data_IF_518981761234
#
_entry.id   IF_518981761234
#
_cell.length_a   1.000
_cell.length_b   1.000
_cell.length_c   1.000
_cell.angle_alpha   90.00
_cell.angle_beta   90.00
_cell.angle_gamma   90.00
#
_symmetry.space_group_name_H-M   'P 1'
#
loop_
_entity.id
_entity.type
_entity.pdbx_description
1 polymer ?
#
# COMPACT_ATOMS: atom_id res chain seq x y z
N UNK A 1 32.92 25.51 19.43
CA UNK A 1 31.18 25.62 19.19
C UNK A 1 30.65 24.71 19.02
N UNK A 2 29.86 24.48 20.12
CA UNK A 2 28.36 23.62 19.58
C UNK A 2 27.41 23.70 18.44
N UNK A 3 28.10 22.72 17.90
CA UNK A 3 27.61 23.24 15.80
C UNK A 3 25.97 23.25 16.35
N UNK A 4 25.43 24.24 15.99
CA UNK A 4 23.88 24.11 16.56
C UNK A 4 23.10 23.33 15.14
N UNK A 5 22.14 22.27 15.94
CA UNK A 5 21.61 21.19 15.51
C UNK A 5 20.14 21.75 14.35
N UNK A 6 20.04 21.70 13.24
CA UNK A 6 18.82 22.28 12.06
C UNK A 6 18.15 21.41 12.05
N UNK A 7 16.48 22.02 12.20
CA UNK A 7 15.76 20.79 11.61
C UNK A 7 14.71 21.63 11.10
N UNK A 8 13.66 20.47 10.35
CA UNK A 8 12.68 21.33 9.58
C UNK A 8 11.50 19.85 9.70
N UNK A 9 10.27 20.22 10.39
CA UNK A 9 9.56 19.46 10.18
C UNK A 9 8.52 19.63 9.01
N UNK A 10 8.31 18.40 8.22
CA UNK A 10 7.57 18.08 6.94
C UNK A 10 6.16 17.17 7.08
N UNK A 11 5.43 18.06 6.01
CA UNK A 11 4.36 16.84 5.70
C UNK A 11 4.56 15.88 4.59
N UNK A 12 4.31 14.55 4.94
CA UNK A 12 4.55 13.25 4.02
C UNK A 12 3.17 13.23 4.12
N UNK A 13 2.80 12.88 2.65
CA UNK A 13 1.43 12.49 1.72
C UNK A 13 0.93 11.23 2.52
N UNK A 14 1.05 10.79 3.91
CA UNK A 14 0.82 9.66 4.72
C UNK A 14 -0.55 9.91 5.67
N UNK A 15 -1.44 8.86 5.94
CA UNK A 15 -2.34 9.18 6.49
C UNK A 15 -1.95 8.93 8.26
N UNK A 16 -1.05 9.73 8.76
CA UNK A 16 -0.33 9.87 9.75
C UNK A 16 -0.62 11.28 10.53
N UNK A 17 -1.55 11.81 11.74
CA UNK A 17 -1.76 12.87 12.51
C UNK A 17 -0.53 13.37 12.73
N UNK A 18 0.87 13.48 12.45
CA UNK A 18 1.77 14.03 13.21
C UNK A 18 2.72 14.61 11.43
N UNK A 19 3.73 15.36 12.16
CA UNK A 19 4.59 16.22 11.18
C UNK A 19 5.71 15.26 11.78
N UNK A 20 6.77 15.07 10.65
CA UNK A 20 8.09 14.29 10.77
C UNK A 20 8.83 15.47 10.53
N UNK A 21 10.24 15.09 11.57
CA UNK A 21 11.15 16.42 11.47
C UNK A 21 12.18 15.49 11.10
N UNK A 22 13.08 16.60 10.18
CA UNK A 22 14.42 15.72 9.57
C UNK A 22 15.43 17.17 10.20
N UNK A 23 16.40 16.42 10.26
CA UNK A 23 18.03 16.81 10.03
C UNK A 23 18.66 17.84 8.81
N UNK A 24 18.61 18.63 9.17
CA UNK A 24 19.58 20.16 7.40
C UNK A 24 20.89 20.39 7.60
N UNK A 25 21.73 20.56 7.30
CA UNK A 25 22.94 21.53 7.52
C UNK A 25 22.49 22.64 7.41
N UNK A 26 23.23 23.61 7.82
CA UNK A 26 23.15 25.18 7.99
C UNK A 26 22.95 25.73 6.44
N UNK A 27 23.89 24.90 5.49
CA UNK A 27 23.34 26.12 4.20
C UNK A 27 21.95 24.97 3.08
N UNK A 28 21.21 23.93 3.84
CA UNK A 28 20.20 23.59 3.42
C UNK A 28 18.72 24.66 4.30
N UNK A 29 19.57 24.56 5.74
CA UNK A 29 18.35 25.23 6.37
C UNK A 29 18.31 26.87 6.08
N UNK A 30 19.35 27.39 5.58
CA UNK A 30 19.05 28.83 5.09
C UNK A 30 18.42 28.84 3.72
N UNK A 31 19.02 27.65 3.00
CA UNK A 31 18.25 27.81 1.05
C UNK A 31 16.53 27.78 0.95
N UNK A 32 16.21 26.41 1.92
CA UNK A 32 14.77 26.18 2.22
C UNK A 32 13.83 27.18 2.50
N UNK A 33 12.46 26.94 2.39
CA UNK A 33 11.65 27.74 2.65
C UNK A 33 10.04 27.02 2.77
N UNK A 34 9.57 27.33 3.27
CA UNK A 34 8.17 26.40 3.84
C UNK A 34 6.95 26.17 2.48
N UNK A 35 6.72 25.30 1.99
CA UNK A 35 6.55 25.12 0.94
C UNK A 35 6.91 24.61 0.16
N UNK A 36 8.30 24.44 0.01
CA UNK A 36 9.38 23.82 -0.99
C UNK A 36 9.18 22.03 -0.61
N UNK A 37 9.61 21.48 -1.42
CA UNK A 37 9.86 19.73 -1.33
C UNK A 37 11.36 19.36 -1.23
N UNK A 38 10.78 17.86 -0.66
CA UNK A 38 12.57 17.58 0.06
C UNK A 38 11.82 15.69 -0.15
N UNK A 39 13.21 15.42 -0.89
CA UNK A 39 12.98 13.68 -0.72
C UNK A 39 13.71 13.66 0.91
N UNK A 40 12.70 12.49 1.64
CA UNK A 40 13.30 11.82 2.95
C UNK A 40 13.07 10.80 2.56
N UNK A 41 13.90 9.87 3.77
CA UNK A 41 13.79 8.80 3.55
C UNK A 41 12.71 8.35 5.12
N UNK A 42 11.61 7.63 4.48
CA UNK A 42 10.85 6.79 5.34
C UNK A 42 10.19 5.61 5.12
N UNK A 43 10.52 4.93 7.02
CA UNK A 43 10.43 3.50 7.10
C UNK A 43 11.25 3.04 6.69
N UNK A 44 11.79 1.77 6.17
CA UNK A 44 12.74 1.22 6.50
C UNK A 44 13.82 1.47 5.43
N UNK A 45 12.84 1.22 4.05
CA UNK A 45 14.09 1.77 2.73
C UNK A 45 13.49 2.63 1.57
N UNK A 46 12.29 3.23 2.13
CA UNK A 46 11.72 4.37 1.08
C UNK A 46 11.84 5.21 1.31
N UNK A 47 12.00 5.78 0.21
CA UNK A 47 12.21 7.38 0.01
C UNK A 47 10.58 8.44 -0.64
N UNK A 48 10.34 9.14 0.30
CA UNK A 48 9.48 9.97 0.07
C UNK A 48 9.57 11.34 -0.02
N UNK A 49 8.70 12.23 -1.19
CA UNK A 49 8.87 13.34 -1.37
C UNK A 49 7.70 13.91 -0.52
N UNK A 50 8.36 15.06 0.34
CA UNK A 50 7.79 15.75 1.66
C UNK A 50 7.86 17.30 1.75
N UNK A 51 6.59 17.62 1.87
CA UNK A 51 6.43 19.11 1.89
C UNK A 51 7.29 19.85 2.96
N UNK A 52 8.14 20.94 3.11
CA UNK A 52 8.44 21.56 4.22
C UNK A 52 7.42 22.79 4.73
N UNK A 53 7.34 22.34 6.32
CA UNK A 53 6.41 23.45 7.00
C UNK A 53 6.68 23.88 8.15
N UNK A 54 7.55 23.70 9.28
CA UNK A 54 8.33 24.10 9.80
C UNK A 54 9.91 24.26 9.88
N UNK A 55 10.86 24.88 10.62
CA UNK A 55 11.91 25.38 11.05
C UNK A 55 12.18 25.61 12.81
N UNK A 56 12.97 24.81 13.20
CA UNK A 56 13.35 24.75 14.76
C UNK A 56 14.90 24.48 14.72
N UNK A 57 15.22 24.23 15.96
CA UNK A 57 16.44 24.00 16.25
C UNK A 57 16.34 23.26 17.53
N UNK A 58 15.16 22.60 17.93
CA UNK A 58 14.57 21.64 19.11
C UNK A 58 14.76 20.21 18.34
N UNK A 59 15.77 19.22 19.75
CA UNK A 59 16.04 18.24 19.14
C UNK A 59 15.00 17.25 19.32
N UNK A 60 14.42 16.03 18.22
CA UNK A 60 13.33 15.48 19.40
C UNK A 60 13.61 14.46 20.21
N UNK A 61 12.60 14.64 20.89
CA UNK A 61 12.97 13.58 22.13
C UNK A 61 12.70 12.36 22.01
N UNK A 62 11.95 11.91 21.06
CA UNK A 62 11.26 10.29 21.08
C UNK A 62 12.13 9.31 20.03
N UNK A 63 12.69 10.19 19.21
CA UNK A 63 13.30 9.20 18.52
C UNK A 63 14.78 10.42 17.41
N UNK A 64 15.69 9.59 16.70
CA UNK A 64 16.67 10.38 16.10
C UNK A 64 16.39 11.10 14.64
N UNK A 65 16.71 12.54 14.41
CA UNK A 65 15.99 12.44 13.27
C UNK A 65 17.38 12.47 11.92
N UNK A 66 16.45 11.64 11.05
CA UNK A 66 17.45 11.67 9.74
C UNK A 66 17.41 12.62 8.97
N UNK A 67 18.86 12.48 8.67
CA UNK A 67 18.87 13.60 6.93
C UNK A 67 17.92 13.78 5.98
N UNK A 68 17.38 14.78 5.44
CA UNK A 68 16.96 14.64 4.45
C UNK A 68 17.90 14.07 2.92
N UNK A 69 17.68 13.52 2.02
CA UNK A 69 18.06 13.11 0.81
C UNK A 69 18.52 14.41 0.00
N UNK A 70 17.44 15.40 -0.21
CA UNK A 70 17.49 16.39 -1.91
C UNK A 70 16.24 17.19 -1.16
N UNK A 71 17.10 18.23 -1.79
CA UNK A 71 15.49 19.75 -2.09
C UNK A 71 15.48 19.53 -3.26
N UNK A 72 13.97 19.25 -3.70
CA UNK A 72 13.78 19.23 -4.77
C UNK A 72 13.04 20.37 -5.75
N UNK A 73 12.94 21.50 -5.75
CA UNK A 73 12.76 22.86 -6.19
C UNK A 73 13.61 23.55 -5.39
N UNK A 74 13.33 24.96 -5.90
CA UNK A 74 14.67 26.44 -6.73
C UNK A 74 13.17 27.16 -5.35
N UNK A 75 11.81 27.43 -5.84
CA UNK A 75 11.05 27.80 -4.88
C UNK A 75 9.63 27.09 -4.24
N UNK A 76 9.22 27.79 -3.16
CA UNK A 76 7.91 27.19 -3.07
C UNK A 76 7.38 26.74 -4.02
N UNK A 77 6.44 25.32 -3.81
CA UNK A 77 5.49 25.03 -5.09
C UNK A 77 4.20 25.16 -3.96
N UNK A 78 3.60 25.49 -2.88
CA UNK A 78 2.80 25.53 -1.86
C UNK A 78 3.26 27.00 -1.54
N UNK A 79 1.63 27.86 -1.40
CA UNK A 79 1.86 29.24 -0.30
C UNK A 79 1.44 28.72 0.62
N UNK A 80 1.68 29.75 1.28
CA UNK A 80 1.28 30.44 2.60
C UNK A 80 0.00 30.27 2.73
N UNK A 81 -1.31 30.68 2.05
CA UNK A 81 -2.21 30.77 1.74
C UNK A 81 -3.25 28.98 1.73
N UNK A 82 -2.40 28.50 1.05
CA UNK A 82 -2.80 26.65 0.71
C UNK A 82 -2.31 26.38 1.61
N UNK A 83 -1.25 26.81 2.40
CA UNK A 83 -0.67 25.80 3.23
C UNK A 83 -1.97 26.12 4.97
N UNK A 84 -1.95 26.96 5.30
CA UNK A 84 -3.49 27.48 6.19
C UNK A 84 -4.87 26.97 5.79
N UNK A 85 -5.12 26.98 4.65
CA UNK A 85 -6.54 26.12 3.87
C UNK A 85 -5.91 24.40 4.33
N UNK A 86 -4.94 24.29 3.86
CA UNK A 86 -4.83 23.00 4.40
C UNK A 86 -5.25 22.58 5.56
N UNK A 87 -4.55 22.83 6.71
CA UNK A 87 -4.29 22.97 7.91
C UNK A 87 -6.01 23.24 8.77
N UNK A 88 -6.40 24.16 7.59
CA UNK A 88 -8.13 24.51 8.25
C UNK A 88 -8.88 23.15 7.69
N UNK A 89 -8.82 22.55 6.66
CA UNK A 89 -9.37 21.59 6.04
C UNK A 89 -9.05 20.15 7.22
N UNK A 90 -7.56 19.90 7.32
CA UNK A 90 -7.58 18.30 7.89
C UNK A 90 -8.42 19.01 9.21
N UNK A 91 -8.14 19.96 10.32
CA UNK A 91 -8.90 20.03 11.40
C UNK A 91 -10.34 20.52 11.26
N UNK A 92 -10.91 20.78 10.34
CA UNK A 92 -12.67 20.78 9.52
C UNK A 92 -13.09 19.42 9.42
N UNK A 93 -12.47 18.82 8.31
CA UNK A 93 -12.51 17.44 8.21
C UNK A 93 -12.32 16.12 8.70
N UNK A 94 -11.57 16.50 9.90
CA UNK A 94 -11.31 15.67 11.08
C UNK A 94 -10.56 14.33 9.95
N UNK A 95 -9.11 15.04 8.77
CA UNK A 95 -8.82 14.31 8.66
C UNK A 95 -7.03 14.17 8.16
N UNK A 96 -6.10 13.95 7.73
CA UNK A 96 -4.90 14.26 8.38
C UNK A 96 -4.02 15.65 7.42
N UNK A 97 -3.46 16.38 7.32
CA UNK A 97 -2.79 16.90 7.02
C UNK A 97 -1.99 16.12 5.60
N UNK A 98 -1.05 15.31 5.79
CA UNK A 98 -0.85 14.53 4.43
C UNK A 98 -1.69 14.02 3.81
N UNK A 99 -3.11 13.53 4.20
CA UNK A 99 -4.07 13.12 3.18
C UNK A 99 -4.97 14.49 1.75
N UNK A 100 -5.10 15.41 3.13
CA UNK A 100 -5.05 16.71 2.58
C UNK A 100 -3.83 17.02 1.09
N UNK A 101 -3.00 16.73 1.46
CA UNK A 101 -1.66 17.33 0.27
C UNK A 101 -1.85 16.25 -0.66
N UNK A 102 -2.00 15.29 -0.31
CA UNK A 102 -2.43 13.99 -0.96
C UNK A 102 -3.16 14.29 -2.43
N UNK A 103 -4.13 14.54 -1.82
CA UNK A 103 -5.20 14.98 -2.70
C UNK A 103 -5.17 16.36 -3.15
N UNK A 104 -4.86 17.39 -2.86
CA UNK A 104 -4.78 18.99 -3.05
C UNK A 104 -3.29 19.20 -4.31
N UNK A 105 -2.13 18.07 -4.39
CA UNK A 105 -1.32 17.57 -5.01
C UNK A 105 -1.46 16.91 -6.48
N UNK A 106 -0.88 17.27 -7.40
CA UNK A 106 -0.64 16.59 -8.78
C UNK A 106 0.00 15.48 -8.16
N UNK A 107 0.01 14.16 -8.79
CA UNK A 107 0.88 12.57 -8.57
C UNK A 107 2.41 12.86 -8.65
N UNK A 108 2.60 14.06 -9.87
CA UNK A 108 4.12 14.27 -9.97
C UNK A 108 4.74 15.16 -8.95
N UNK A 109 4.33 15.59 -8.37
CA UNK A 109 4.36 16.39 -7.15
C UNK A 109 4.41 15.58 -6.20
N UNK A 110 3.93 14.36 -5.72
CA UNK A 110 4.33 13.16 -4.51
C UNK A 110 4.94 11.53 -5.14
N UNK A 111 6.09 12.13 -6.16
CA UNK A 111 6.54 10.74 -6.35
C UNK A 111 7.44 10.36 -5.12
N UNK A 112 7.47 9.09 -5.03
CA UNK A 112 7.63 8.15 -3.73
C UNK A 112 8.40 7.00 -4.57
N UNK A 113 8.98 6.03 -4.02
CA UNK A 113 9.72 5.21 -4.19
C UNK A 113 9.02 4.01 -4.79
N UNK A 114 7.51 3.58 -4.56
CA UNK A 114 6.87 2.92 -5.47
C UNK A 114 5.65 3.54 -6.57
N UNK A 115 6.46 4.80 -6.67
CA UNK A 115 5.48 5.27 -8.05
C UNK A 115 5.69 4.58 -9.17
N UNK A 116 5.05 4.19 -10.28
CA UNK A 116 5.06 3.87 -11.19
C UNK A 116 5.44 4.60 -12.03
N UNK A 117 6.08 4.43 -13.30
CA UNK A 117 6.39 5.29 -14.33
C UNK A 117 6.56 4.29 -15.45
N UNK A 118 6.00 5.45 -16.82
CA UNK A 118 5.87 4.33 -17.42
C UNK A 118 6.06 5.45 -18.88
N UNK A 119 6.65 5.31 -19.90
CA UNK A 119 6.80 5.93 -21.18
C UNK A 119 5.85 6.77 -21.35
N UNK A 120 5.43 8.47 -21.87
CA UNK A 120 4.04 8.57 -22.88
C UNK A 120 4.47 8.31 -24.18
N UNK A 121 3.05 7.70 -24.32
CA UNK A 121 2.95 7.01 -25.83
C UNK A 121 2.70 8.12 -26.95
N UNK A 122 2.26 9.07 -26.50
CA UNK A 122 2.15 10.04 -28.18
C UNK A 122 3.19 10.84 -28.38
N UNK A 123 4.22 10.88 -27.76
CA UNK A 123 5.24 11.32 -27.98
C UNK A 123 6.42 10.76 -28.98
N UNK A 124 6.90 11.34 -30.24
CA UNK A 124 8.14 10.69 -30.61
C UNK A 124 9.35 11.36 -29.88
N UNK A 125 9.95 10.24 -29.20
CA UNK A 125 11.67 10.41 -28.42
C UNK A 125 12.74 10.70 -28.91
N UNK A 126 13.21 11.64 -28.80
CA UNK A 126 14.31 12.76 -29.46
C UNK A 126 15.14 12.06 -28.66
N UNK A 127 16.01 11.24 -28.82
CA UNK A 127 17.35 10.53 -27.95
C UNK A 127 18.50 11.50 -27.67
N UNK A 128 18.49 12.53 -29.08
CA UNK A 128 19.18 13.47 -28.88
C UNK A 128 19.41 14.66 -28.06
N UNK A 129 17.99 15.06 -27.33
CA UNK A 129 17.80 16.00 -26.52
C UNK A 129 18.10 15.33 -24.86
N UNK A 130 18.18 13.75 -24.71
CA UNK A 130 18.31 13.32 -23.49
C UNK A 130 19.92 13.68 -22.54
N UNK A 131 19.89 13.98 -21.41
CA UNK A 131 20.86 13.87 -20.46
C UNK A 131 21.49 12.50 -20.66
N UNK A 132 22.42 11.69 -20.09
CA UNK A 132 22.78 10.82 -20.02
C UNK A 132 21.95 9.36 -19.21
N UNK A 133 22.09 10.47 -17.92
CA UNK A 133 21.02 9.71 -16.65
C UNK A 133 19.41 9.89 -17.73
N UNK A 134 19.12 10.86 -18.34
CA UNK A 134 17.24 10.33 -18.59
C UNK A 134 17.32 9.38 -19.66
N UNK A 135 18.64 9.27 -20.27
CA UNK A 135 18.55 7.80 -21.98
C UNK A 135 18.89 6.55 -21.36
N UNK A 136 19.24 6.52 -20.01
CA UNK A 136 19.33 5.15 -19.38
C UNK A 136 17.81 5.04 -19.05
N UNK A 137 16.91 6.03 -18.41
CA UNK A 137 15.81 5.67 -17.59
C UNK A 137 15.10 5.38 -19.19
N UNK A 138 14.96 5.98 -20.05
CA UNK A 138 13.99 6.15 -21.22
C UNK A 138 14.40 4.36 -21.88
N UNK A 139 15.40 4.06 -22.23
CA UNK A 139 16.33 2.86 -22.71
C UNK A 139 15.28 1.80 -21.55
N UNK A 140 15.81 1.87 -20.67
CA UNK A 140 14.86 0.72 -19.69
C UNK A 140 13.62 0.37 -19.55
N UNK A 141 12.84 1.81 -19.77
CA UNK A 141 11.32 2.18 -20.31
C UNK A 141 10.65 1.59 -21.56
N UNK A 142 11.73 1.59 -22.24
CA UNK A 142 11.39 1.22 -23.38
C UNK A 142 11.62 -0.40 -23.85
N UNK A 143 12.16 -1.64 -22.67
CA UNK A 143 12.19 -2.44 -22.59
C UNK A 143 11.19 -3.15 -21.66
N UNK A 144 10.71 -2.39 -20.83
CA UNK A 144 10.18 -2.25 -19.43
C UNK A 144 9.11 -1.73 -19.53
N UNK A 145 7.92 -2.05 -20.12
CA UNK A 145 6.36 -0.94 -20.58
C UNK A 145 6.57 -0.10 -19.01
N UNK A 146 6.48 -0.52 -17.57
CA UNK A 146 6.33 0.07 -16.57
C UNK A 146 7.96 -0.11 -15.55
N UNK A 147 8.36 0.81 -14.52
CA UNK A 147 9.23 0.71 -13.95
C UNK A 147 8.75 1.19 -12.41
N UNK A 148 8.89 1.28 -11.58
CA UNK A 148 8.97 1.96 -10.06
C UNK A 148 10.18 2.74 -9.93
N UNK A 149 9.95 3.89 -9.16
CA UNK A 149 10.88 4.74 -9.33
C UNK A 149 12.22 4.13 -7.78
N UNK A 150 12.08 2.92 -6.99
CA UNK A 150 13.14 2.26 -6.66
C UNK A 150 13.92 1.44 -7.50
N UNK A 151 13.12 0.78 -8.74
CA UNK A 151 13.76 0.00 -10.08
C UNK A 151 14.75 0.84 -10.81
N UNK A 152 14.16 2.30 -10.45
CA UNK A 152 14.94 3.32 -11.24
C UNK A 152 16.25 3.61 -10.45
N UNK A 153 16.29 3.64 -9.37
CA UNK A 153 17.09 4.53 -8.44
C UNK A 153 18.17 3.24 -8.93
N UNK A 154 18.06 1.95 -8.76
CA UNK A 154 18.92 1.07 -8.85
C UNK A 154 19.33 0.73 -10.57
N UNK A 155 18.86 0.87 -11.49
CA UNK A 155 19.12 1.50 -12.73
C UNK A 155 20.65 2.01 -12.74
N UNK A 156 20.34 3.44 -12.36
CA UNK A 156 21.18 4.52 -12.62
C UNK A 156 22.05 4.42 -10.90
N UNK A 157 22.27 3.28 -10.31
CA UNK A 157 22.97 3.35 -8.87
C UNK A 157 23.27 4.41 -8.55
N UNK A 158 21.95 5.24 -8.06
CA UNK A 158 21.87 6.91 -7.31
C UNK A 158 20.59 6.34 -6.27
N UNK A 159 21.15 7.14 -5.20
CA UNK A 159 19.82 7.34 -3.81
C UNK A 159 19.02 8.23 -4.03
N UNK A 160 18.97 9.20 -5.51
CA UNK A 160 18.04 10.11 -5.42
C UNK A 160 18.08 10.32 -7.05
N UNK A 161 16.93 9.83 -7.43
CA UNK A 161 16.59 9.51 -8.89
C UNK A 161 15.34 10.67 -9.50
N UNK A 162 14.65 11.36 -8.43
CA UNK A 162 13.28 12.13 -8.78
C UNK A 162 14.16 13.16 -9.31
N UNK A 163 15.07 13.93 -9.44
CA UNK A 163 15.51 15.45 -10.02
C UNK A 163 15.32 14.76 -11.54
N UNK A 164 15.84 13.71 -11.86
CA UNK A 164 16.10 13.13 -13.18
C UNK A 164 14.16 12.65 -14.01
N UNK A 165 14.10 12.18 -12.92
CA UNK A 165 12.33 12.02 -13.32
C UNK A 165 11.26 13.35 -13.64
N UNK A 166 11.65 14.12 -12.67
CA UNK A 166 11.44 15.61 -12.93
C UNK A 166 10.94 16.19 -14.28
N UNK A 167 12.66 15.96 -14.75
CA UNK A 167 13.08 16.82 -15.98
C UNK A 167 12.43 15.86 -17.00
N UNK A 168 12.78 14.64 -16.94
CA UNK A 168 11.60 13.59 -17.91
C UNK A 168 9.90 14.24 -18.01
N UNK A 169 9.56 14.31 -16.51
CA UNK A 169 8.09 14.82 -16.41
C UNK A 169 7.82 16.08 -17.32
N UNK A 170 8.79 17.19 -16.81
CA UNK A 170 8.80 18.38 -17.43
C UNK A 170 8.74 18.20 -19.29
N UNK A 171 9.63 17.46 -19.59
CA UNK A 171 9.95 17.20 -21.06
C UNK A 171 8.48 16.47 -21.97
N UNK A 172 7.49 16.13 -21.40
CA UNK A 172 6.50 15.27 -20.77
C UNK A 172 6.70 13.69 -21.69
N UNK A 173 8.10 13.52 -21.27
CA UNK A 173 8.61 11.98 -22.01
C UNK A 173 8.01 11.08 -21.12
N UNK A 174 7.98 10.94 -19.93
CA UNK A 174 7.27 10.08 -19.18
C UNK A 174 5.90 10.39 -18.41
N UNK A 175 5.15 9.47 -17.86
CA UNK A 175 4.45 9.69 -16.67
C UNK A 175 3.95 8.82 -15.57
N UNK A 176 3.49 9.53 -14.95
CA UNK A 176 2.62 8.37 -13.25
C UNK A 176 1.74 7.82 -13.39
N UNK A 177 1.85 6.06 -13.55
CA UNK A 177 0.76 5.58 -13.62
C UNK A 177 -0.07 5.28 -12.35
N UNK A 178 -1.65 6.42 -12.68
CA UNK A 178 -1.95 6.16 -11.20
C UNK A 178 -2.48 4.88 -11.21
N UNK A 179 -1.90 3.96 -10.21
CA UNK A 179 -3.10 2.70 -10.19
C UNK A 179 -3.97 2.92 -9.06
N UNK A 180 -4.85 3.16 -9.62
CA UNK A 180 -6.15 2.91 -8.22
C UNK A 180 -6.30 1.29 -7.94
N UNK A 181 -5.62 0.99 -6.92
CA UNK A 181 -5.90 -0.06 -5.91
C UNK A 181 -7.03 0.08 -5.11
N UNK A 182 -7.78 -1.34 -5.46
CA UNK A 182 -9.16 -1.18 -4.45
C UNK A 182 -8.52 -2.45 -3.70
N UNK A 183 -7.73 -1.59 -2.52
CA UNK A 183 -6.95 -2.18 -0.98
C UNK A 183 -8.15 -3.13 -0.47
N UNK A 184 -9.29 -3.52 -1.07
CA UNK A 184 -9.99 -3.98 -0.55
C UNK A 184 -10.34 -5.96 -1.20
N UNK A 185 -9.76 -7.00 -0.71
CA UNK A 185 -9.77 -7.67 -1.14
C UNK A 185 -10.92 -8.54 0.04
N UNK A 186 -11.55 -8.75 -0.54
CA UNK A 186 -13.11 -9.35 0.63
C UNK A 186 -12.28 -10.59 1.22
N UNK A 187 -12.72 -10.81 2.64
CA UNK A 187 -12.08 -12.08 3.45
C UNK A 187 -13.22 -13.24 3.06
N UNK A 188 -12.89 -14.17 2.14
CA UNK A 188 -13.52 -15.15 1.91
C UNK A 188 -13.44 -16.13 3.25
N UNK A 189 -14.88 -16.27 3.84
CA UNK A 189 -14.78 -17.82 4.88
C UNK A 189 -15.36 -18.69 4.39
N UNK A 190 -14.59 -20.13 4.26
CA UNK A 190 -15.23 -21.38 3.73
C UNK A 190 -16.24 -21.69 4.70
N UNK A 191 -17.31 -22.28 4.14
CA UNK A 191 -18.88 -22.34 4.37
C UNK A 191 -18.64 -24.16 4.06
N UNK A 192 -19.58 -24.99 4.61
CA UNK A 192 -19.84 -26.60 4.08
C UNK A 192 -21.53 -26.29 4.35
N UNK A 193 -21.86 -27.22 3.21
CA UNK A 193 -23.02 -27.48 3.40
C UNK A 193 -23.25 -29.15 3.30
N UNK A 194 -24.13 -29.46 3.61
CA UNK A 194 -24.62 -31.26 2.80
C UNK A 194 -25.15 -30.98 1.60
N UNK A 195 -24.36 -31.71 0.26
CA UNK A 195 -25.08 -31.99 -1.18
C UNK A 195 -26.16 -32.42 -0.69
N UNK A 196 -27.05 -31.49 -1.50
CA UNK A 196 -29.05 -31.79 -2.22
C UNK A 196 -29.36 -33.00 -2.51
N UNK A 197 -28.59 -33.99 -2.92
CA UNK A 197 -28.86 -35.34 -3.02
C UNK A 197 -28.95 -36.36 -1.37
N UNK A 198 -28.49 -35.52 -0.33
CA UNK A 198 -28.48 -36.08 1.13
C UNK A 198 -29.67 -35.77 2.27
N UNK A 199 -30.33 -34.51 1.32
CA UNK A 199 -31.22 -33.74 1.91
C UNK A 199 -32.27 -34.35 2.45
N UNK A 200 -32.86 -35.42 2.04
CA UNK A 200 -34.01 -36.05 2.35
C UNK A 200 -33.75 -37.43 3.14
N UNK A 201 -34.68 -37.23 4.10
CA UNK A 201 -34.88 -38.42 4.92
C UNK A 201 -34.37 -39.56 5.03
N UNK A 202 -34.85 -40.48 3.90
CA UNK A 202 -34.66 -41.73 2.93
C UNK A 202 -32.63 -41.70 2.66
N UNK A 203 -32.06 -40.35 1.96
CA UNK A 203 -31.15 -40.52 1.30
C UNK A 203 -30.12 -40.40 2.58
N UNK A 204 -30.28 -39.82 3.75
CA UNK A 204 -29.80 -39.34 4.84
C UNK A 204 -29.41 -41.24 5.51
N UNK A 205 -30.64 -41.36 5.83
CA UNK A 205 -30.71 -43.04 6.26
C UNK A 205 -29.67 -43.85 5.83
N UNK A 206 -29.91 -44.09 4.25
CA UNK A 206 -28.98 -44.60 3.67
C UNK A 206 -27.09 -43.81 3.37
N UNK A 207 -27.19 -42.93 3.78
CA UNK A 207 -25.98 -42.20 3.52
C UNK A 207 -24.94 -42.93 5.48
N UNK A 208 -26.02 -42.59 5.98
CA UNK A 208 -25.60 -42.93 7.96
C UNK A 208 -25.24 -44.41 7.53
N UNK A 209 -26.18 -45.52 7.49
CA UNK A 209 -25.81 -46.58 7.01
C UNK A 209 -24.93 -47.25 6.48
N UNK A 210 -24.48 -46.84 5.26
CA UNK A 210 -23.16 -46.44 4.56
C UNK A 210 -21.91 -46.14 5.33
N UNK A 211 -21.87 -44.57 5.95
CA UNK A 211 -21.30 -44.62 6.65
C UNK A 211 -20.90 -45.35 8.08
N UNK A 212 -21.70 -46.29 8.21
CA UNK A 212 -21.57 -47.25 9.55
C UNK A 212 -19.89 -47.40 9.69
N UNK A 213 -19.36 -48.01 8.42
CA UNK A 213 -17.94 -48.46 8.58
C UNK A 213 -16.78 -47.27 8.82
N UNK A 214 -17.22 -46.08 8.78
CA UNK A 214 -16.20 -44.92 8.42
C UNK A 214 -16.82 -43.97 9.86
N UNK A 215 -16.34 -43.92 11.23
CA UNK A 215 -17.18 -43.96 12.51
C UNK A 215 -16.40 -42.01 12.62
N UNK A 216 -15.45 -41.70 12.07
CA UNK A 216 -15.01 -40.80 11.97
C UNK A 216 -15.81 -39.60 10.95
N UNK A 217 -16.38 -40.36 9.91
CA UNK A 217 -17.33 -39.24 8.77
C UNK A 217 -18.84 -39.34 8.90
N UNK A 218 -19.10 -40.28 10.15
CA UNK A 218 -20.38 -40.12 10.59
C UNK A 218 -20.31 -39.09 11.77
N UNK A 219 -19.47 -39.03 12.28
CA UNK A 219 -19.15 -38.08 13.28
C UNK A 219 -19.50 -37.14 13.05
N UNK A 220 -18.53 -36.75 11.69
CA UNK A 220 -18.52 -34.91 11.42
C UNK A 220 -20.32 -34.85 10.86
N UNK A 221 -20.75 -35.48 10.15
CA UNK A 221 -21.83 -35.74 9.62
C UNK A 221 -23.27 -35.24 10.75
N UNK A 222 -22.76 -36.13 11.41
CA UNK A 222 -24.02 -35.62 13.01
C UNK A 222 -23.71 -34.40 13.76
N UNK A 223 -22.72 -34.07 13.38
CA UNK A 223 -22.06 -32.93 14.02
C UNK A 223 -22.49 -31.71 13.22
N UNK A 224 -22.52 -31.96 11.95
CA UNK A 224 -23.07 -30.98 10.99
C UNK A 224 -24.62 -30.79 11.24
N UNK A 225 -25.11 -31.61 11.47
CA UNK A 225 -26.60 -31.85 11.68
C UNK A 225 -27.33 -31.04 13.02
N UNK A 226 -26.31 -31.12 14.22
CA UNK A 226 -26.21 -30.23 15.73
C UNK A 226 -26.06 -29.22 15.31
N UNK A 227 -25.21 -28.83 14.41
CA UNK A 227 -25.21 -27.38 14.51
C UNK A 227 -25.68 -26.60 13.28
N UNK A 228 -26.56 -27.62 12.43
CA UNK A 228 -27.47 -27.08 11.61
C UNK A 228 -29.17 -26.65 12.33
N UNK A 229 -29.11 -27.36 13.21
CA UNK A 229 -30.24 -27.27 14.24
C UNK A 229 -30.45 -26.28 15.21
N UNK A 230 -28.94 -25.84 15.86
CA UNK A 230 -29.15 -25.38 16.45
C UNK A 230 -29.07 -23.93 15.79
N UNK A 231 -29.13 -23.12 14.57
CA UNK A 231 -28.90 -22.27 13.82
C UNK A 231 -29.13 -22.52 12.12
N UNK A 232 -30.02 -21.87 11.49
CA UNK A 232 -29.90 -21.55 10.33
C UNK A 232 -29.22 -20.95 9.78
N UNK A 233 -28.37 -20.57 10.71
CA UNK A 233 -27.15 -20.14 9.61
C UNK A 233 -25.81 -21.01 8.87
N UNK A 234 -25.21 -20.61 7.73
CA UNK A 234 -24.37 -20.88 7.61
C UNK A 234 -22.80 -21.77 8.30
N UNK A 235 -22.51 -23.16 8.17
CA UNK A 235 -21.71 -23.49 9.06
C UNK A 235 -20.28 -23.36 8.52
N UNK A 236 -19.63 -22.75 9.28
CA UNK A 236 -18.12 -22.47 8.69
C UNK A 236 -17.50 -23.67 8.95
N UNK A 237 -16.25 -23.90 8.19
CA UNK A 237 -15.67 -25.53 8.16
C UNK A 237 -14.63 -25.33 9.30
N UNK A 238 -14.25 -23.99 10.02
CA UNK A 238 -13.59 -24.33 10.85
C UNK A 238 -14.93 -24.52 12.40
N UNK A 239 -15.88 -24.03 12.12
CA UNK A 239 -16.54 -24.32 12.98
C UNK A 239 -16.69 -26.21 13.15
N UNK A 240 -17.50 -26.92 12.08
CA UNK A 240 -17.45 -28.12 11.80
C UNK A 240 -15.88 -29.24 12.28
N UNK A 241 -15.07 -28.37 12.31
CA UNK A 241 -13.52 -28.93 12.83
C UNK A 241 -13.99 -29.42 13.98
N UNK A 242 -13.95 -27.89 14.70
CA UNK A 242 -14.30 -27.79 16.45
C UNK A 242 -15.09 -28.68 17.12
N UNK A 243 -16.19 -28.85 16.46
CA UNK A 243 -17.42 -29.48 17.02
C UNK A 243 -17.32 -31.07 17.06
N UNK A 244 -16.82 -31.77 15.59
CA UNK A 244 -16.65 -33.23 15.25
C UNK A 244 -15.36 -33.55 15.75
N UNK A 245 -14.33 -32.81 16.51
CA UNK A 245 -12.86 -33.43 17.06
C UNK A 245 -12.30 -33.93 15.80
N UNK A 246 -12.48 -33.35 14.43
CA UNK A 246 -12.09 -33.91 13.05
C UNK A 246 -11.25 -33.13 12.40
N UNK A 247 -10.25 -33.75 11.92
CA UNK A 247 -9.16 -32.59 10.62
C UNK A 247 -9.90 -32.18 9.58
N UNK A 248 -9.07 -31.16 9.58
CA UNK A 248 -9.81 -30.34 7.64
C UNK A 248 -9.59 -31.45 6.87
N UNK A 249 -8.63 -32.51 6.93
CA UNK A 249 -8.48 -33.62 5.94
C UNK A 249 -9.35 -34.63 6.01
N UNK A 250 -10.26 -34.68 6.75
CA UNK A 250 -11.47 -35.91 6.94
C UNK A 250 -12.31 -35.02 6.45
N UNK A 251 -12.75 -33.49 6.99
CA UNK A 251 -13.64 -32.61 6.25
C UNK A 251 -13.75 -32.41 4.65
N UNK A 252 -12.54 -32.18 4.26
CA UNK A 252 -12.02 -32.58 2.82
C UNK A 252 -12.47 -33.80 2.16
N UNK A 253 -12.53 -35.19 2.69
CA UNK A 253 -12.30 -36.28 2.16
C UNK A 253 -14.24 -36.36 1.82
N UNK A 254 -14.85 -35.81 3.04
CA UNK A 254 -16.26 -35.96 2.26
C UNK A 254 -16.82 -34.83 1.66
N UNK A 255 -16.05 -34.03 1.14
CA UNK A 255 -16.31 -33.09 -0.18
C UNK A 255 -15.51 -33.74 -1.67
N UNK A 256 -14.41 -34.49 -1.10
CA UNK A 256 -14.03 -35.38 -2.34
C UNK A 256 -15.37 -36.21 -2.72
N UNK A 257 -15.87 -37.18 -1.90
CA UNK A 257 -16.93 -37.51 -1.71
C UNK A 257 -18.39 -37.57 -1.72
N UNK A 258 -18.50 -36.01 -2.64
CA UNK A 258 -19.32 -35.20 -2.54
C UNK A 258 -20.58 -35.66 -1.40
N UNK A 259 -20.63 -35.75 -0.81
CA UNK A 259 -21.53 -35.83 0.67
C UNK A 259 -21.69 -34.04 1.17
N UNK A 260 -20.78 -33.51 1.16
CA UNK A 260 -20.27 -32.28 1.69
C UNK A 260 -20.12 -31.39 0.53
N UNK A 261 -20.63 -30.06 0.64
CA UNK A 261 -20.21 -28.97 -0.44
C UNK A 261 -19.79 -28.14 0.18
N UNK A 262 -18.52 -27.45 -0.67
CA UNK A 262 -17.61 -25.99 0.01
C UNK A 262 -18.44 -24.91 -1.13
N UNK A 263 -18.45 -23.90 0.18
CA UNK A 263 -18.75 -22.92 -0.43
C UNK A 263 -18.13 -21.43 0.11
N UNK A 264 -18.02 -19.81 -0.30
CA UNK A 264 -17.92 -19.08 0.49
C UNK A 264 -18.42 -17.99 0.22
#
# INVERSE_FOLDING_TARGET
MQDSLFFIDVILPVPLERLFTYRVNQKEYEYLKKGMRVAVPFGKSKIYTALVYNFHQNHPEKYEAKDIHQILDEKPIATKTQLQLWTWMSDYYMCTLGEVIRAGLPSAFLLESESIIKLNSDEDIENSTLKDDEFLVVEALQYQTSLKVDEICNILDKKTVLPVLKRLIDKNIIIIEETLYEKYKPKLVRYVRLNEKYTSEDALNSLLETLKRAPKQSQIILSYFALSSESKKPIKVSELVKRSEASSAQIRTLIDKSILEEYY
#
